data_IF_678576525478
#
_entry.id   IF_678576525478
#
_cell.length_a   1.000
_cell.length_b   1.000
_cell.length_c   1.000
_cell.angle_alpha   90.00
_cell.angle_beta   90.00
_cell.angle_gamma   90.00
#
_symmetry.space_group_name_H-M   'P 1'
#
loop_
_entity.id
_entity.type
_entity.pdbx_description
1 polymer ?
#
# COMPACT_ATOMS: atom_id res chain seq x y z
N UNK A 1 3.21 5.58 -19.31
CA UNK A 1 2.61 4.29 -19.48
C UNK A 1 2.18 3.41 -17.94
N UNK A 2 1.19 3.05 -17.60
CA UNK A 2 1.04 2.48 -16.39
C UNK A 2 0.95 0.86 -16.85
N UNK A 3 1.62 0.66 -15.75
CA UNK A 3 2.16 -0.63 -15.77
C UNK A 3 1.15 -1.77 -15.80
N UNK A 4 1.31 -2.95 -16.90
CA UNK A 4 0.38 -4.20 -16.62
C UNK A 4 0.20 -4.96 -15.52
N UNK A 5 -1.08 -5.66 -15.15
CA UNK A 5 -1.26 -6.00 -13.68
C UNK A 5 -0.06 -6.67 -12.88
N UNK A 6 0.23 -7.67 -14.04
CA UNK A 6 2.15 -8.22 -13.19
C UNK A 6 3.00 -7.29 -12.64
N UNK A 7 3.11 -6.39 -14.10
CA UNK A 7 4.27 -5.16 -13.66
C UNK A 7 4.03 -4.36 -12.61
N UNK A 8 2.74 -3.89 -11.97
CA UNK A 8 2.43 -3.72 -11.14
C UNK A 8 2.39 -4.13 -10.08
N UNK A 9 2.08 -5.45 -9.93
CA UNK A 9 2.15 -6.38 -8.23
C UNK A 9 3.49 -6.63 -8.13
N UNK A 10 3.84 -7.02 -9.13
CA UNK A 10 5.69 -6.95 -9.20
C UNK A 10 6.71 -5.76 -8.49
N UNK A 11 6.22 -4.38 -8.41
CA UNK A 11 6.86 -3.31 -8.21
C UNK A 11 6.14 -3.11 -6.94
N UNK A 12 4.63 -3.29 -6.72
CA UNK A 12 4.27 -3.23 -5.27
C UNK A 12 4.51 -4.15 -4.25
N UNK A 13 4.68 -5.28 -4.84
CA UNK A 13 5.42 -5.82 -3.81
C UNK A 13 6.94 -5.97 -3.26
N UNK A 14 7.71 -4.70 -3.94
CA UNK A 14 9.04 -4.39 -3.26
C UNK A 14 8.94 -4.03 -1.65
N UNK A 15 7.57 -3.01 -1.68
CA UNK A 15 7.36 -2.39 -0.47
C UNK A 15 7.28 -3.71 0.55
N UNK A 16 8.23 -3.59 1.89
CA UNK A 16 7.95 -4.17 3.21
C UNK A 16 6.51 -4.24 3.58
N UNK A 17 6.17 -5.60 3.54
CA UNK A 17 4.53 -6.18 3.94
C UNK A 17 3.85 -5.82 3.04
N UNK A 18 3.80 -5.77 1.98
CA UNK A 18 3.01 -5.89 0.66
C UNK A 18 3.35 -7.14 -0.07
N UNK A 19 2.57 -8.29 -0.06
CA UNK A 19 3.14 -9.40 -0.71
C UNK A 19 2.05 -9.02 -2.02
N UNK A 20 1.85 -9.95 -2.81
CA UNK A 20 1.01 -10.45 -4.24
C UNK A 20 -0.30 -10.18 -3.74
N UNK A 21 -1.28 -10.58 -2.66
CA UNK A 21 -2.34 -10.53 -2.66
C UNK A 21 -2.94 -8.78 -2.10
N UNK A 22 -1.64 -7.97 -1.20
CA UNK A 22 -1.97 -6.65 -1.32
C UNK A 22 -1.64 -5.88 -2.76
N UNK A 23 -0.63 -6.54 -3.11
CA UNK A 23 -0.38 -5.47 -4.39
C UNK A 23 -1.63 -5.91 -5.45
N UNK A 24 -2.32 -7.00 -5.21
CA UNK A 24 -3.41 -7.00 -6.22
C UNK A 24 -4.53 -6.21 -5.48
N UNK A 25 -4.55 -5.71 -4.41
CA UNK A 25 -6.34 -5.00 -3.86
C UNK A 25 -5.62 -3.76 -4.27
N UNK A 26 -3.80 -3.11 -4.16
CA UNK A 26 -3.98 -1.90 -4.60
C UNK A 26 -4.35 -1.62 -6.07
N UNK A 27 -4.15 -2.62 -6.66
CA UNK A 27 -4.18 -2.65 -7.90
C UNK A 27 -5.77 -2.66 -8.84
N UNK A 28 -6.35 -2.78 -7.80
CA UNK A 28 -7.63 -3.35 -7.61
C UNK A 28 -8.52 -2.09 -7.52
N UNK A 29 -7.89 -0.51 -6.88
CA UNK A 29 -8.54 0.53 -6.68
C UNK A 29 -7.65 1.17 -7.03
N UNK A 30 -6.73 0.79 -8.52
CA UNK A 30 -6.47 1.67 -9.02
C UNK A 30 -4.80 2.61 -9.12
N UNK A 31 -4.42 1.66 -8.20
CA UNK A 31 -2.75 1.98 -8.45
C UNK A 31 -1.97 0.97 -8.54
N UNK A 32 -1.46 1.41 -9.96
CA UNK A 32 -0.33 0.68 -10.37
C UNK A 32 0.70 0.44 -10.08
N UNK A 33 1.72 1.67 -9.46
CA UNK A 33 2.96 2.07 -9.17
C UNK A 33 3.20 2.49 -8.03
N UNK A 34 4.05 2.31 -7.13
CA UNK A 34 4.96 2.94 -6.20
C UNK A 34 4.67 4.52 -6.10
N UNK A 35 4.92 4.80 -7.69
CA UNK A 35 4.39 6.69 -7.57
C UNK A 35 3.61 6.74 -7.60
N UNK A 36 2.21 6.18 -7.52
CA UNK A 36 0.98 6.31 -7.38
C UNK A 36 0.31 6.80 -5.86
N UNK A 37 1.29 5.72 -5.31
CA UNK A 37 0.91 6.04 -3.40
C UNK A 37 1.26 7.10 -3.21
N UNK A 38 2.23 7.79 -3.72
CA UNK A 38 2.84 8.93 -2.97
C UNK A 38 1.65 10.24 -3.05
N UNK A 39 1.30 10.71 -1.74
CA UNK A 39 0.67 12.20 -1.47
C UNK A 39 -1.24 11.33 -1.10
N UNK A 40 -1.01 9.65 -0.97
CA UNK A 40 -2.86 9.13 -1.00
C UNK A 40 -2.80 9.20 0.47
N UNK A 41 -4.04 9.36 0.96
CA UNK A 41 -4.44 9.02 1.73
C UNK A 41 -4.96 7.26 2.37
N UNK A 42 -3.85 6.33 3.49
CA UNK A 42 -4.25 5.55 3.51
C UNK A 42 -5.33 5.06 4.18
N UNK A 43 -6.00 5.94 4.71
CA UNK A 43 -7.57 5.67 5.15
C UNK A 43 -8.43 5.57 3.86
N UNK A 44 -8.12 6.86 3.02
CA UNK A 44 -8.69 6.83 1.71
C UNK A 44 -8.91 5.29 1.19
N UNK A 45 -7.31 5.06 0.95
CA UNK A 45 -6.98 3.81 0.36
C UNK A 45 -7.96 2.11 0.84
N UNK A 46 -8.09 2.45 1.89
CA UNK A 46 -8.58 1.63 2.85
C UNK A 46 -10.27 1.38 2.30
N UNK A 47 -10.83 2.64 2.55
CA UNK A 47 -11.99 2.15 2.33
C UNK A 47 -12.39 1.77 1.01
N UNK A 48 -11.63 2.33 -0.11
CA UNK A 48 -11.92 2.52 -1.39
C UNK A 48 -11.68 0.38 -1.94
N UNK A 49 -10.46 0.33 -0.69
CA UNK A 49 -10.54 -1.22 -1.08
C UNK A 49 -11.80 -2.08 -0.85
N UNK A 50 -12.07 -1.57 0.80
CA UNK A 50 -13.34 -2.49 1.69
C UNK A 50 -14.80 -2.38 0.95
N UNK A 51 -14.74 -0.91 -0.06
CA UNK A 51 -15.65 -1.00 -1.28
C UNK A 51 -15.89 -1.59 -2.53
N UNK A 52 -14.44 -1.89 -2.87
CA UNK A 52 -14.31 -2.77 -4.34
C UNK A 52 -14.76 -4.18 -3.62
N UNK A 53 -13.99 -4.49 -2.14
CA UNK A 53 -14.32 -6.55 -1.81
C UNK A 53 -15.99 -6.73 -1.12
N UNK A 54 -16.68 -5.62 -1.15
CA UNK A 54 -18.23 -5.67 -0.78
C UNK A 54 -18.16 -5.50 0.83
N UNK A 55 -16.53 -5.94 1.92
CA UNK A 55 -17.04 -5.78 2.99
C UNK A 55 -16.28 -4.83 3.59
N UNK A 56 -15.90 -4.62 5.34
CA UNK A 56 -14.86 -4.26 5.87
C UNK A 56 -13.76 -5.13 5.75
N UNK A 57 -12.66 -5.03 5.69
CA UNK A 57 -11.73 -5.93 5.90
C UNK A 57 -10.82 -5.54 7.07
N UNK A 58 -9.70 -6.39 7.41
CA UNK A 58 -9.35 -6.54 8.73
C UNK A 58 -8.21 -5.10 8.49
N UNK A 59 -8.19 -4.63 9.85
CA UNK A 59 -7.31 -3.13 9.78
C UNK A 59 -5.96 -3.52 9.56
N UNK A 60 -5.47 -4.63 9.66
CA UNK A 60 -4.27 -4.89 9.14
C UNK A 60 -3.88 -4.66 7.71
N UNK A 61 -4.78 -4.42 7.06
CA UNK A 61 -4.77 -3.88 5.92
C UNK A 61 -4.29 -2.62 5.59
N UNK A 62 -5.14 -1.57 6.83
CA UNK A 62 -5.22 -0.33 6.68
C UNK A 62 -3.60 -0.26 6.94
N UNK A 63 -3.19 -0.80 8.14
CA UNK A 63 -1.38 -0.76 8.83
C UNK A 63 -0.78 -1.00 7.52
N UNK A 64 -0.56 -1.74 7.08
CA UNK A 64 -0.23 -1.95 5.21
C UNK A 64 0.08 -1.09 4.70
N UNK A 65 -1.14 -0.09 4.11
CA UNK A 65 -1.38 1.03 3.69
C UNK A 65 -1.00 2.11 4.01
N UNK A 66 -0.44 2.22 5.31
CA UNK A 66 -0.09 2.94 5.70
C UNK A 66 1.61 3.26 5.49
N UNK A 67 1.89 2.17 6.06
CA UNK A 67 3.38 1.91 5.47
C UNK A 67 3.73 1.57 4.41
N UNK A 68 3.09 1.48 3.11
CA UNK A 68 3.30 1.54 1.77
C UNK A 68 3.47 3.08 1.35
N UNK A 69 2.36 3.99 2.18
CA UNK A 69 2.66 5.09 1.68
C UNK A 69 3.75 6.04 1.76
N UNK A 70 3.82 5.42 3.47
CA UNK A 70 5.28 6.56 3.97
C UNK A 70 5.87 5.69 3.28
N UNK A 71 6.21 4.51 2.98
CA UNK A 71 7.56 4.16 1.68
C UNK A 71 8.07 4.62 0.15
N UNK A 72 6.54 5.64 -0.14
CA UNK A 72 6.55 5.85 -1.50
C UNK A 72 6.67 7.49 -0.95
N UNK A 73 6.42 8.04 0.20
CA UNK A 73 6.49 9.42 0.19
C UNK A 73 8.16 9.89 1.28
N UNK A 74 8.71 8.81 1.44
CA UNK A 74 10.23 8.83 1.70
C UNK A 74 10.90 8.50 0.73
N UNK A 75 11.88 9.41 0.79
CA UNK A 75 13.54 8.80 -0.06
C UNK A 75 13.83 7.98 0.80
N UNK A 76 14.20 6.34 0.07
CA UNK A 76 15.20 5.36 0.30
C UNK A 76 16.32 5.73 1.54
N UNK A 77 17.08 6.60 1.07
CA UNK A 77 18.27 7.26 2.62
C UNK A 77 17.87 8.00 3.57
N UNK A 78 15.90 8.02 3.61
CA UNK A 78 15.19 8.60 4.50
C UNK A 78 14.53 8.01 5.24
N UNK A 79 14.31 6.41 4.72
CA UNK A 79 13.31 5.07 5.45
C UNK A 79 13.99 4.67 6.60
N UNK A 80 12.67 5.31 7.73
CA UNK A 80 13.36 4.78 9.04
C UNK A 80 13.04 2.76 9.16
N UNK A 81 14.04 2.24 9.45
CA UNK A 81 13.69 0.36 9.03
C UNK A 81 11.98 0.42 10.08
N UNK A 82 12.08 1.03 11.01
CA UNK A 82 11.00 0.91 12.16
C UNK A 82 9.49 1.68 11.45
N UNK A 83 9.63 2.27 10.48
CA UNK A 83 8.58 2.39 10.02
C UNK A 83 7.96 1.93 8.56
N UNK A 84 8.95 0.83 8.35
CA UNK A 84 8.78 -0.09 7.48
C UNK A 84 8.34 -1.34 7.87
N UNK A 85 8.06 -1.46 9.19
CA UNK A 85 7.41 -2.40 10.05
C UNK A 85 5.70 -2.10 9.90
N UNK A 86 4.84 -2.93 9.16
CA UNK A 86 3.31 -2.74 8.85
C UNK A 86 2.95 -2.56 10.20
N UNK A 87 3.08 -3.80 10.81
CA UNK A 87 2.44 -3.44 12.44
C UNK A 87 2.99 -2.28 13.62
N UNK A 88 3.80 -1.78 13.30
CA UNK A 88 4.24 -0.40 13.90
C UNK A 88 3.63 0.71 13.67
N UNK A 89 2.46 0.58 12.73
CA UNK A 89 1.23 1.92 12.09
C UNK A 89 -0.17 1.17 12.97
N UNK A 90 0.32 0.15 13.95
CA UNK A 90 -1.57 0.49 14.56
C UNK A 90 -1.11 1.87 15.77
N UNK A 91 -2.55 2.26 15.57
CA UNK A 91 -2.97 2.91 16.74
C UNK A 91 -2.08 3.68 17.00
N UNK A 92 -2.10 4.96 15.08
CA UNK A 92 -1.39 6.17 14.82
C UNK A 92 -1.99 6.51 13.77
#
# INVERSE_FOLDING_TARGET
MKNSKQQAIKELSIIPGVGKSIASDLWNIGIASILELKGKSPDTLYDMSNTFAGTIQDKCLLYVFKCAVYFANTPKEKQETEKLKWWNWKDK
#
